data_IF_976653211525
#
_entry.id   IF_976653211525
#
_cell.length_a   1.000
_cell.length_b   1.000
_cell.length_c   1.000
_cell.angle_alpha   90.00
_cell.angle_beta   90.00
_cell.angle_gamma   90.00
#
_symmetry.space_group_name_H-M   'P 1'
#
loop_
_entity.id
_entity.type
_entity.pdbx_description
1 polymer ?
#
# COMPACT_ATOMS: atom_id res chain seq x y z
N UNK A 1 1.12 1.17 -9.57
CA UNK A 1 -0.03 1.59 -8.97
C UNK A 1 -0.09 1.19 -7.50
N UNK A 2 -0.37 1.76 -6.31
CA UNK A 2 -0.93 1.12 -5.37
C UNK A 2 -2.76 1.54 -5.02
N UNK A 3 -3.14 0.38 -4.67
CA UNK A 3 -4.29 0.91 -4.50
C UNK A 3 -4.55 0.42 -2.51
N UNK A 4 -5.45 1.03 -2.00
CA UNK A 4 -5.28 0.87 -0.56
C UNK A 4 -7.26 0.62 -0.36
N UNK A 5 -7.49 -0.18 0.09
CA UNK A 5 -9.21 -0.70 0.20
C UNK A 5 -9.74 -0.56 -0.78
N UNK A 6 -9.17 -0.50 -2.75
CA UNK A 6 -9.56 0.19 -3.53
C UNK A 6 -9.39 1.28 -4.25
N UNK A 7 -9.10 2.02 -3.19
CA UNK A 7 -8.64 3.28 -3.62
C UNK A 7 -6.74 3.87 -4.20
N UNK A 8 -7.16 4.39 -5.32
CA UNK A 8 -5.73 4.74 -6.12
C UNK A 8 -5.09 5.33 -5.14
N UNK A 9 -4.02 5.50 -4.35
CA UNK A 9 -2.89 5.95 -3.43
C UNK A 9 -2.07 6.86 -4.38
N UNK A 10 -1.78 6.30 -5.56
CA UNK A 10 -1.14 6.80 -6.42
C UNK A 10 -0.14 5.98 -7.19
N UNK A 11 1.28 6.57 -8.20
CA UNK A 11 1.52 6.13 -8.78
C UNK A 11 3.25 5.39 -8.09
N UNK A 12 3.74 4.07 -8.18
CA UNK A 12 4.73 3.83 -7.49
C UNK A 12 6.02 4.23 -9.09
N UNK A 13 7.63 4.38 -8.63
CA UNK A 13 7.71 4.95 -7.26
C UNK A 13 7.75 6.68 -7.33
N UNK A 14 7.26 7.90 -6.51
CA UNK A 14 7.47 7.24 -5.17
C UNK A 14 6.81 7.59 -4.21
N UNK A 15 5.70 6.90 -3.88
CA UNK A 15 5.10 6.97 -3.08
C UNK A 15 6.14 6.43 -1.74
N UNK A 16 6.83 7.54 -0.96
CA UNK A 16 7.31 7.41 0.08
C UNK A 16 6.33 6.96 1.57
N UNK A 17 5.43 7.61 1.53
CA UNK A 17 4.49 7.70 2.86
C UNK A 17 3.14 8.32 2.52
N UNK A 18 2.12 7.46 3.47
CA UNK A 18 0.88 8.03 3.26
C UNK A 18 0.02 7.49 4.68
N UNK A 19 -0.47 8.37 5.44
CA UNK A 19 -1.65 8.06 6.18
C UNK A 19 -3.05 7.14 6.04
N UNK A 20 -3.03 5.94 6.87
CA UNK A 20 -4.12 5.38 6.98
C UNK A 20 -4.53 5.77 8.47
N UNK A 21 -6.21 5.40 8.60
CA UNK A 21 -6.83 5.12 9.74
C UNK A 21 -6.70 3.98 10.39
N UNK A 22 -6.80 3.51 11.74
CA UNK A 22 -6.52 2.85 12.38
C UNK A 22 -7.56 1.55 12.00
N UNK A 23 -6.80 0.01 11.43
CA UNK A 23 -7.80 -0.95 11.04
C UNK A 23 -7.45 -1.65 9.99
N UNK A 24 -8.03 -3.09 9.80
CA UNK A 24 -7.47 -3.98 8.34
C UNK A 24 -7.36 -3.11 7.08
N UNK A 25 -6.63 -2.73 6.44
CA UNK A 25 -6.51 -2.68 5.24
C UNK A 25 -5.83 -3.41 4.11
N UNK A 26 -6.42 -3.38 3.15
CA UNK A 26 -5.99 -4.12 1.58
C UNK A 26 -5.25 -3.42 0.80
N UNK A 27 -3.94 -3.66 0.71
CA UNK A 27 -2.88 -2.88 -0.10
C UNK A 27 -2.73 -3.88 -1.53
N UNK A 28 -3.96 -3.32 -2.47
CA UNK A 28 -3.09 -4.18 -3.88
C UNK A 28 -1.99 -3.04 -4.33
N UNK A 29 -0.68 -3.86 -5.26
CA UNK A 29 0.28 -2.97 -6.08
C UNK A 29 0.35 -3.76 -7.19
N UNK A 30 0.05 -3.01 -8.17
CA UNK A 30 -0.15 -3.17 -9.72
C UNK A 30 0.76 -2.18 -10.58
N UNK A 31 2.00 -3.52 -11.12
CA UNK A 31 2.91 -2.53 -11.82
C UNK A 31 2.72 -2.85 -13.33
N UNK A 32 2.55 -2.59 -13.99
CA UNK A 32 2.30 -2.67 -15.75
C UNK A 32 3.22 -3.60 -16.23
N UNK A 33 2.73 -4.88 -16.65
CA UNK A 33 3.56 -6.06 -17.00
C UNK A 33 3.64 -6.61 -15.53
N UNK A 34 3.62 -6.80 -14.54
CA UNK A 34 3.87 -7.84 -13.54
C UNK A 34 2.48 -8.48 -12.76
N UNK A 35 2.39 -9.51 -12.46
CA UNK A 35 1.25 -10.35 -11.65
C UNK A 35 0.94 -8.61 -10.39
N UNK A 36 0.06 -8.60 -10.51
CA UNK A 36 -1.06 -7.53 -9.31
C UNK A 36 -0.16 -8.59 -7.65
N UNK A 37 -0.01 -7.29 -6.83
CA UNK A 37 0.73 -7.99 -5.54
C UNK A 37 -0.47 -7.72 -4.72
N UNK A 38 -1.08 -8.49 -4.06
CA UNK A 38 -1.94 -8.05 -3.08
C UNK A 38 -1.64 -8.59 -1.10
N UNK A 39 -1.37 -7.35 -0.52
CA UNK A 39 -1.30 -8.16 1.26
C UNK A 39 -2.14 -7.12 1.85
N UNK A 40 -2.50 -7.76 2.72
CA UNK A 40 -3.18 -7.25 3.82
C UNK A 40 -2.41 -7.10 5.23
N UNK A 41 -2.62 -5.48 5.83
CA UNK A 41 -1.47 -5.13 7.15
C UNK A 41 -2.74 -4.71 7.22
N UNK A 42 -3.10 -5.12 8.97
CA UNK A 42 -3.27 -4.18 10.04
C UNK A 42 -2.71 -2.82 10.70
N UNK A 43 -3.26 -1.85 10.80
CA UNK A 43 -2.36 -0.60 11.71
C UNK A 43 -3.47 -0.06 12.53
N UNK A 44 -2.66 -1.06 14.06
CA UNK A 44 -2.90 -0.05 15.14
C UNK A 44 -3.11 1.60 15.27
N UNK A 45 -3.90 1.55 16.25
CA UNK A 45 -3.75 3.20 16.55
C UNK A 45 -2.64 3.76 17.24
N UNK A 46 -1.84 4.72 16.46
CA UNK A 46 -0.90 5.59 17.13
C UNK A 46 0.48 5.07 16.78
N UNK A 47 0.25 3.97 15.86
CA UNK A 47 1.70 3.34 14.93
C UNK A 47 2.15 3.47 13.83
N UNK A 48 3.46 4.35 13.51
CA UNK A 48 3.63 4.27 12.34
C UNK A 48 3.70 3.11 11.22
N UNK A 49 2.82 2.61 10.51
CA UNK A 49 3.44 1.56 9.96
C UNK A 49 4.01 1.58 8.48
N UNK A 50 5.34 1.18 8.42
CA UNK A 50 6.27 1.34 7.45
C UNK A 50 6.02 0.42 6.59
N UNK A 51 5.40 0.62 5.15
CA UNK A 51 5.13 -0.52 4.09
C UNK A 51 6.53 -0.07 3.24
N UNK A 52 7.63 -1.30 3.73
CA UNK A 52 8.36 -1.11 2.80
C UNK A 52 8.51 -2.29 1.37
N UNK A 53 7.90 -1.67 0.40
CA UNK A 53 7.73 -2.97 -0.82
C UNK A 53 9.08 -2.38 -1.97
N UNK A 54 9.98 -2.69 -1.96
CA UNK A 54 10.56 -3.11 -2.82
C UNK A 54 10.41 -3.66 -4.20
N UNK A 55 10.43 -2.43 -5.05
CA UNK A 55 10.46 -2.53 -7.17
C UNK A 55 11.13 -2.96 -7.37
N UNK A 56 11.85 -4.06 -7.32
CA UNK A 56 12.78 -4.95 -8.67
C UNK A 56 12.40 -4.22 -9.69
#
# INVERSE_FOLDING_TARGET
MVYVDGQMQGLTPPLKQFWLQPGQHTIEVRNTGLPSHTETITIEAGKDVQLRHQFE
#
